data_IF_890242420232
#
_entry.id   IF_890242420232
#
_cell.length_a   1.000
_cell.length_b   1.000
_cell.length_c   1.000
_cell.angle_alpha   90.00
_cell.angle_beta   90.00
_cell.angle_gamma   90.00
#
_symmetry.space_group_name_H-M   'P 1'
#
loop_
_entity.id
_entity.type
_entity.pdbx_description
1 polymer ?
#
# COMPACT_ATOMS: atom_id res chain seq x y z
N UNK A 1 17.32 40.75 -15.63
CA UNK A 1 15.56 40.55 -15.44
C UNK A 1 15.91 39.29 -15.77
N UNK A 2 15.83 37.86 -15.01
CA UNK A 2 15.93 36.66 -15.25
C UNK A 2 13.96 35.96 -15.40
N UNK A 3 14.44 35.92 -16.76
CA UNK A 3 12.74 34.79 -17.08
C UNK A 3 12.71 33.68 -15.95
N UNK A 4 12.44 33.54 -15.30
CA UNK A 4 12.38 32.30 -14.50
C UNK A 4 11.47 31.68 -14.84
N UNK A 5 12.10 30.20 -15.84
CA UNK A 5 11.12 29.20 -16.31
C UNK A 5 10.03 28.45 -15.76
N UNK A 6 9.16 29.19 -15.83
CA UNK A 6 7.71 28.32 -14.74
C UNK A 6 7.53 27.28 -15.23
N UNK A 7 7.76 26.46 -16.49
CA UNK A 7 7.99 24.90 -16.66
C UNK A 7 8.54 24.13 -15.55
N UNK A 8 9.91 24.10 -15.16
CA UNK A 8 10.31 23.96 -14.20
C UNK A 8 10.22 23.74 -13.08
N UNK A 9 9.34 24.31 -12.39
CA UNK A 9 8.58 24.61 -11.10
C UNK A 9 7.18 23.43 -10.73
N UNK A 10 6.73 23.30 -12.10
CA UNK A 10 5.73 22.18 -12.93
C UNK A 10 5.92 21.22 -12.78
N UNK A 11 7.12 20.67 -13.18
CA UNK A 11 8.18 19.50 -13.11
C UNK A 11 8.54 18.98 -11.83
N UNK A 12 8.97 20.18 -10.90
CA UNK A 12 9.28 19.32 -9.71
C UNK A 12 8.13 19.16 -8.70
N UNK A 13 7.00 19.92 -9.16
CA UNK A 13 5.51 19.73 -8.34
C UNK A 13 5.64 17.72 -8.32
N UNK A 14 5.11 17.70 -9.72
CA UNK A 14 4.51 16.25 -10.49
C UNK A 14 5.56 15.41 -9.57
N UNK A 15 6.98 15.67 -9.20
CA UNK A 15 7.91 14.65 -8.91
C UNK A 15 7.63 14.28 -7.40
N UNK A 16 7.26 15.44 -6.68
CA UNK A 16 6.72 15.39 -5.01
C UNK A 16 5.50 14.89 -4.84
N UNK A 17 4.47 14.62 -5.89
CA UNK A 17 3.33 14.23 -5.95
C UNK A 17 3.51 12.67 -5.78
N UNK A 18 4.24 12.07 -7.00
CA UNK A 18 4.52 10.65 -7.05
C UNK A 18 5.75 9.81 -5.31
N UNK A 19 6.37 11.34 -5.04
CA UNK A 19 7.21 10.01 -4.25
C UNK A 19 6.37 9.81 -2.70
N UNK A 20 5.06 10.56 -2.76
CA UNK A 20 4.01 10.62 -1.66
C UNK A 20 3.32 9.12 -2.02
N UNK A 21 3.57 8.26 -1.58
CA UNK A 21 2.64 6.93 -1.94
C UNK A 21 1.57 7.16 -0.70
N UNK A 22 0.52 8.21 -0.86
CA UNK A 22 -0.68 8.57 -0.41
C UNK A 22 -1.73 7.65 -0.58
N UNK A 23 -1.73 5.63 -0.06
CA UNK A 23 -2.72 5.25 -0.55
C UNK A 23 -2.90 4.94 0.95
N UNK A 24 -3.83 5.70 1.11
CA UNK A 24 -4.50 5.55 2.43
C UNK A 24 -5.27 4.11 2.26
N UNK A 25 -4.84 3.35 2.48
CA UNK A 25 -5.70 2.21 3.03
C UNK A 25 -6.94 2.71 3.63
N UNK A 26 -7.90 2.33 3.66
CA UNK A 26 -9.35 3.29 5.08
C UNK A 26 -8.94 1.98 6.15
N UNK A 27 -8.72 1.97 7.38
CA UNK A 27 -7.97 0.92 8.25
C UNK A 27 -8.91 -0.48 8.03
N UNK A 28 -7.72 -1.61 7.65
CA UNK A 28 -8.08 -2.52 7.68
C UNK A 28 -8.85 -3.27 9.36
N UNK A 29 -9.49 -4.19 9.42
CA UNK A 29 -10.17 -4.40 10.49
C UNK A 29 -9.50 -5.64 10.52
N UNK A 30 -8.90 -6.31 11.71
CA UNK A 30 -8.24 -6.95 12.56
C UNK A 30 -9.31 -8.48 12.42
N UNK A 31 -8.61 -9.66 12.42
CA UNK A 31 -9.13 -11.19 11.90
C UNK A 31 -10.28 -10.95 10.52
N UNK A 32 -9.76 -9.74 9.64
CA UNK A 32 -10.34 -9.96 8.82
C UNK A 32 -9.25 -10.28 7.72
N UNK A 33 -9.53 -10.73 6.27
CA UNK A 33 -9.29 -10.94 4.92
C UNK A 33 -9.50 -9.17 3.93
N UNK A 34 -8.34 -8.75 3.22
CA UNK A 34 -9.01 -7.53 2.86
C UNK A 34 -8.17 -7.10 1.89
N UNK A 35 -8.34 -6.90 0.78
CA UNK A 35 -7.68 -6.24 -0.50
C UNK A 35 -6.44 -5.11 -0.25
N UNK A 36 -5.17 -5.47 -0.40
CA UNK A 36 -4.44 -3.90 -0.69
C UNK A 36 -3.65 -4.22 -1.98
N UNK A 37 -4.22 -4.68 -2.71
CA UNK A 37 -3.60 -4.67 -4.28
C UNK A 37 -2.41 -6.12 -4.49
N UNK A 38 -1.37 -5.72 -4.58
CA UNK A 38 -0.67 -7.45 -4.75
C UNK A 38 -0.28 -7.73 -3.17
N UNK A 39 -0.63 -8.91 -3.02
CA UNK A 39 -0.55 -9.87 -1.84
C UNK A 39 0.37 -11.20 -2.05
N UNK A 40 1.56 -11.15 -2.08
CA UNK A 40 2.15 -12.44 -2.43
C UNK A 40 2.84 -13.15 -1.32
N UNK A 41 2.06 -14.62 -0.66
CA UNK A 41 2.60 -15.14 0.11
C UNK A 41 4.10 -15.59 0.31
N UNK A 42 5.32 -15.48 1.12
CA UNK A 42 6.32 -15.58 1.08
C UNK A 42 7.22 -14.43 0.35
N UNK A 43 6.55 -13.21 0.27
CA UNK A 43 7.16 -12.13 -0.51
C UNK A 43 7.16 -10.70 0.14
N UNK A 44 8.32 -10.14 -0.30
CA UNK A 44 8.33 -8.51 0.34
C UNK A 44 6.45 -7.50 0.85
N UNK A 45 5.66 -8.24 -0.07
CA UNK A 45 4.38 -7.95 0.44
C UNK A 45 3.90 -8.55 1.53
N UNK A 46 4.40 -9.12 2.01
CA UNK A 46 4.41 -9.46 3.47
C UNK A 46 4.53 -8.52 4.54
N UNK A 47 5.48 -8.14 4.51
CA UNK A 47 6.15 -7.03 5.28
C UNK A 47 5.22 -5.56 5.13
N UNK A 48 4.76 -5.55 3.55
CA UNK A 48 4.11 -4.84 3.53
C UNK A 48 2.36 -4.70 4.39
N UNK A 49 2.08 -6.15 4.37
CA UNK A 49 0.54 -6.11 4.70
C UNK A 49 1.03 -6.17 6.04
N UNK A 50 1.88 -6.83 6.73
CA UNK A 50 2.48 -6.58 8.69
C UNK A 50 2.42 -5.22 9.05
N UNK A 51 3.14 -4.34 7.71
CA UNK A 51 3.04 -2.80 8.25
C UNK A 51 1.97 -2.17 8.04
N UNK A 52 1.22 -2.21 7.52
CA UNK A 52 -0.20 -1.58 7.60
C UNK A 52 -1.09 -2.41 8.52
N UNK A 53 -1.17 -3.45 8.69
CA UNK A 53 -2.11 -4.13 9.99
C UNK A 53 -0.92 -3.41 11.51
N UNK A 54 -0.33 -3.31 11.19
CA UNK A 54 0.41 -3.13 12.76
C UNK A 54 -0.30 -1.63 13.33
N UNK A 55 -0.93 -0.83 12.11
CA UNK A 55 -1.74 0.62 12.84
C UNK A 55 -2.68 0.25 13.76
N UNK A 56 -3.46 -0.79 13.66
CA UNK A 56 -4.67 -0.98 14.53
C UNK A 56 -4.61 -2.66 15.08
N UNK A 57 -3.64 -3.75 14.65
CA UNK A 57 -3.55 -5.20 14.78
C UNK A 57 -2.41 -5.24 15.20
N UNK A 58 -2.26 -6.90 15.54
CA UNK A 58 -0.82 -7.38 16.00
C UNK A 58 0.18 -7.18 14.90
N UNK A 59 0.06 -7.79 13.65
CA UNK A 59 0.60 -7.62 12.41
C UNK A 59 -0.41 -8.15 11.59
N UNK A 60 0.32 -8.84 10.31
CA UNK A 60 -0.60 -9.81 9.19
C UNK A 60 0.44 -9.90 8.18
N UNK A 61 -0.39 -10.86 7.37
CA UNK A 61 0.16 -11.68 6.34
C UNK A 61 -0.69 -12.04 5.20
N UNK A 62 0.13 -12.26 4.38
CA UNK A 62 -0.26 -12.62 2.42
C UNK A 62 -0.84 -13.83 2.87
N UNK A 63 -2.32 -14.07 2.03
CA UNK A 63 -3.11 -15.34 2.09
C UNK A 63 -3.35 -15.59 0.82
N UNK A 64 -3.76 -16.26 0.05
CA UNK A 64 -4.43 -17.10 -0.90
C UNK A 64 -5.63 -18.06 -0.37
N UNK A 65 -7.12 -17.36 -0.75
CA UNK A 65 -8.31 -17.47 -0.61
C UNK A 65 -9.05 -17.68 -2.00
N UNK A 66 -9.20 -19.44 -2.20
CA UNK A 66 -9.69 -19.94 -3.38
C UNK A 66 -8.56 -20.02 -4.29
N UNK A 67 -9.25 -20.36 -5.89
CA UNK A 67 -8.52 -20.79 -6.59
C UNK A 67 -8.62 -19.63 -8.08
N UNK A 68 -9.51 -18.84 -8.28
CA UNK A 68 -9.68 -17.75 -9.15
C UNK A 68 -9.24 -16.57 -8.57
N UNK A 69 -8.13 -15.66 -9.78
CA UNK A 69 -8.04 -14.23 -9.29
C UNK A 69 -8.89 -13.73 -9.12
N UNK A 70 -9.12 -12.32 -8.76
CA UNK A 70 -7.89 -12.08 -7.35
C UNK A 70 -8.39 -12.74 -6.61
N UNK A 71 -7.65 -13.20 -5.63
CA UNK A 71 -7.27 -14.87 -4.83
C UNK A 71 -6.59 -14.43 -3.87
N UNK A 72 -5.37 -13.12 -3.77
CA UNK A 72 -4.63 -12.64 -2.79
C UNK A 72 -5.42 -11.67 -1.97
N UNK A 73 -5.00 -12.05 -0.57
CA UNK A 73 -5.49 -11.07 0.42
C UNK A 73 -4.52 -10.80 1.68
N UNK A 74 -4.31 -9.49 1.99
CA UNK A 74 -4.31 -9.37 3.29
C UNK A 74 -4.82 -9.84 4.71
N UNK A 75 -4.30 -10.83 5.30
CA UNK A 75 -5.57 -11.00 6.67
C UNK A 75 -4.18 -10.45 7.89
N UNK A 76 -5.16 -9.34 8.50
CA UNK A 76 -4.80 -8.69 9.94
C UNK A 76 -5.04 -9.38 11.26
N UNK A 77 -3.96 -10.00 12.14
CA UNK A 77 -4.08 -10.91 12.99
C UNK A 77 -4.48 -10.07 14.08
N UNK A 78 -5.44 -10.76 15.13
CA UNK A 78 -5.96 -9.68 16.10
C UNK A 78 -5.05 -11.01 17.38
#
# INVERSE_FOLDING_TARGET
MGKMNISIFSFLLVMLIASTGLFQVDGLNCCADSHIGRCIPGSEDDTKCDNICKQNCKGGHCKIIGKTPPNHFCHCLC
#
